data_IF_291290142441
#
_entry.id   IF_291290142441
#
_cell.length_a   1.000
_cell.length_b   1.000
_cell.length_c   1.000
_cell.angle_alpha   90.00
_cell.angle_beta   90.00
_cell.angle_gamma   90.00
#
_symmetry.space_group_name_H-M   'P 1'
#
loop_
_entity.id
_entity.type
_entity.pdbx_description
1 polymer ?
#
# COMPACT_ATOMS: atom_id res chain seq x y z
N UNK A 1 7.41 8.03 5.71
CA UNK A 1 7.54 6.50 5.63
C UNK A 1 6.37 5.79 6.33
N UNK A 2 5.75 4.72 6.27
CA UNK A 2 5.16 3.68 6.76
C UNK A 2 5.41 2.29 5.90
N UNK A 3 4.27 1.38 6.80
CA UNK A 3 4.71 -0.39 6.26
C UNK A 3 2.90 -0.57 6.47
N UNK A 4 2.64 -1.57 5.12
CA UNK A 4 1.70 -2.26 5.00
C UNK A 4 1.74 -3.66 5.19
N UNK A 5 1.04 -4.34 6.25
CA UNK A 5 1.82 -5.59 6.29
C UNK A 5 0.15 -6.19 6.09
N UNK A 6 0.46 -7.51 5.71
CA UNK A 6 -0.75 -8.07 5.50
C UNK A 6 -1.15 -9.68 5.39
N UNK A 7 -1.76 -10.70 5.16
CA UNK A 7 -1.36 -11.80 5.81
C UNK A 7 -2.34 -12.73 4.75
N UNK A 8 -1.86 -14.24 4.07
CA UNK A 8 -2.78 -14.64 3.04
C UNK A 8 -3.82 -15.68 4.82
N UNK A 9 -4.55 -16.85 3.97
CA UNK A 9 -5.26 -17.31 4.96
C UNK A 9 -5.02 -18.47 5.15
N UNK A 10 -3.78 -19.32 4.41
CA UNK A 10 -3.07 -20.63 4.27
C UNK A 10 -1.58 -20.10 5.67
N UNK A 11 -2.05 -21.46 6.57
CA UNK A 11 -0.73 -21.28 7.09
C UNK A 11 -0.03 -21.74 6.97
N UNK A 12 0.61 -21.75 5.62
CA UNK A 12 1.97 -21.95 5.38
C UNK A 12 2.51 -20.88 4.31
N UNK A 13 1.44 -19.82 4.26
CA UNK A 13 1.33 -18.75 3.38
C UNK A 13 2.11 -17.73 4.09
N UNK A 14 3.24 -16.61 3.13
CA UNK A 14 4.19 -15.83 3.46
C UNK A 14 3.33 -14.51 3.71
N UNK A 15 3.70 -13.95 5.15
CA UNK A 15 3.32 -12.59 5.58
C UNK A 15 4.09 -11.91 4.90
N UNK A 16 3.24 -10.23 4.15
CA UNK A 16 3.47 -9.64 3.65
C UNK A 16 4.32 -8.90 4.23
N UNK A 17 5.16 -7.51 4.10
CA UNK A 17 5.31 -6.62 5.02
C UNK A 17 5.98 -5.27 4.10
N UNK A 18 5.31 -4.23 3.56
CA UNK A 18 6.23 -3.19 2.67
C UNK A 18 5.76 -2.05 2.97
N UNK A 19 7.10 -1.49 2.58
CA UNK A 19 7.74 0.18 3.39
C UNK A 19 7.17 0.97 1.78
N UNK A 20 6.36 1.88 2.62
CA UNK A 20 5.49 2.58 1.68
C UNK A 20 5.75 4.05 1.95
N UNK A 21 5.90 5.40 0.58
CA UNK A 21 6.27 6.69 0.89
C UNK A 21 5.34 7.29 -0.12
N UNK A 22 6.74 8.07 -0.42
CA UNK A 22 5.83 9.15 -1.47
C UNK A 22 4.74 9.98 -1.81
N UNK A 23 4.24 10.03 -0.59
CA UNK A 23 2.61 11.00 -0.27
C UNK A 23 1.83 10.33 -0.14
N UNK A 24 1.61 8.99 -0.12
CA UNK A 24 0.44 7.35 -0.92
C UNK A 24 -0.55 7.50 0.34
N UNK A 25 -0.64 8.29 0.95
CA UNK A 25 -1.52 7.47 2.62
C UNK A 25 -2.71 8.87 2.32
N UNK A 26 -3.84 9.03 2.64
CA UNK A 26 -4.90 10.10 2.76
C UNK A 26 -5.28 9.50 4.21
N UNK A 27 -6.07 10.23 5.26
CA UNK A 27 -6.98 10.41 6.28
C UNK A 27 -8.22 10.57 5.67
N UNK A 28 -9.30 10.10 5.20
CA UNK A 28 -10.58 10.72 4.21
C UNK A 28 -11.84 10.80 5.84
N UNK A 29 -11.41 9.91 6.66
CA UNK A 29 -12.54 10.05 7.82
C UNK A 29 -11.96 9.53 9.25
N UNK A 30 -12.66 9.53 10.24
CA UNK A 30 -12.30 9.47 11.74
C UNK A 30 -11.95 8.30 11.85
N UNK A 31 -12.20 6.69 10.86
CA UNK A 31 -12.09 5.51 11.17
C UNK A 31 -11.26 4.96 9.61
N UNK A 32 -11.28 5.67 9.16
CA UNK A 32 -10.85 5.80 7.16
C UNK A 32 -9.51 6.31 6.71
N UNK A 33 -8.63 4.96 6.19
CA UNK A 33 -7.31 5.70 5.46
C UNK A 33 -7.46 4.75 4.39
N UNK A 34 -7.17 5.67 3.14
CA UNK A 34 -6.87 5.30 1.85
C UNK A 34 -5.05 5.46 1.28
N UNK A 35 -4.97 4.45 0.51
CA UNK A 35 -3.39 4.58 0.14
C UNK A 35 -3.10 4.13 -1.48
N UNK A 36 -2.58 5.23 -1.68
CA UNK A 36 -2.46 4.97 -3.25
C UNK A 36 -1.38 4.11 -3.60
N UNK A 37 -1.77 3.03 -4.23
CA UNK A 37 -0.62 1.64 -4.38
C UNK A 37 -0.20 2.05 -6.07
N UNK A 38 1.28 2.04 -6.20
CA UNK A 38 1.81 2.01 -7.57
C UNK A 38 2.52 1.13 -7.38
N UNK A 39 2.73 0.78 -8.72
CA UNK A 39 3.21 -0.23 -9.84
C UNK A 39 4.51 -0.67 -8.90
N UNK A 40 4.70 -1.72 -8.23
CA UNK A 40 5.85 -2.69 -7.72
C UNK A 40 6.01 -3.68 -8.72
N UNK A 41 7.05 -4.69 -7.72
CA UNK A 41 7.79 -5.87 -8.13
C UNK A 41 6.46 -7.31 -7.80
N UNK A 42 6.01 -6.64 -7.13
CA UNK A 42 4.58 -7.77 -6.06
C UNK A 42 3.47 -6.97 -6.17
N UNK A 43 2.20 -8.12 -5.65
CA UNK A 43 0.87 -7.30 -5.45
C UNK A 43 0.59 -8.43 -4.31
N UNK A 44 1.33 -8.58 -3.53
CA UNK A 44 0.60 -9.31 -2.46
C UNK A 44 -0.20 -8.67 -1.54
N UNK A 45 0.01 -7.62 -1.35
CA UNK A 45 -0.85 -7.33 -0.10
C UNK A 45 -2.80 -7.24 -1.32
N UNK A 46 -3.02 -6.68 -2.13
CA UNK A 46 -3.73 -7.33 -3.01
C UNK A 46 -4.45 -8.07 -2.59
N UNK A 47 -3.48 -9.41 -2.60
CA UNK A 47 -3.55 -10.65 -3.06
C UNK A 47 -4.86 -11.67 -1.74
N UNK A 48 -3.76 -11.01 -0.52
CA UNK A 48 -4.50 -10.88 1.01
C UNK A 48 -5.45 -10.74 1.07
N UNK A 49 -5.68 -9.38 0.46
CA UNK A 49 -7.32 -8.70 0.98
C UNK A 49 -8.40 -8.89 0.49
N UNK A 50 -7.84 -9.35 -0.89
CA UNK A 50 -8.79 -10.38 -1.88
C UNK A 50 -9.56 -11.72 -1.00
N UNK A 51 -8.56 -11.94 -0.15
CA UNK A 51 -8.80 -13.11 0.78
C UNK A 51 -9.79 -12.53 2.05
N UNK A 52 -8.85 -12.07 2.65
CA UNK A 52 -9.62 -12.07 3.80
C UNK A 52 -9.94 -10.21 4.75
N UNK A 53 -9.15 -9.44 4.02
CA UNK A 53 -9.31 -8.07 4.10
C UNK A 53 -8.54 -7.59 5.34
N UNK A 54 -7.74 -8.60 5.97
CA UNK A 54 -6.64 -8.18 6.79
C UNK A 54 -5.34 -7.39 6.32
N UNK A 55 -5.56 -6.03 7.24
CA UNK A 55 -4.56 -4.88 6.57
C UNK A 55 -4.29 -4.08 8.23
N UNK A 56 -2.53 -4.02 7.96
CA UNK A 56 -2.53 -3.17 9.89
C UNK A 56 -1.31 -1.82 8.74
N UNK A 57 -1.50 -0.84 9.11
CA UNK A 57 -0.81 0.03 8.78
C UNK A 57 0.07 0.32 10.51
N UNK A 58 1.40 0.96 9.83
CA UNK A 58 2.35 0.61 10.75
C UNK A 58 3.67 2.14 10.70
N UNK A 59 3.52 2.84 11.35
CA UNK A 59 4.60 4.28 11.79
C UNK A 59 5.48 4.29 12.68
N UNK A 60 6.34 4.42 12.41
CA UNK A 60 7.74 4.30 13.31
C UNK A 60 8.28 6.15 13.63
N UNK A 61 8.06 6.69 14.17
CA UNK A 61 8.86 8.05 14.64
C UNK A 61 10.35 7.47 14.95
N UNK A 62 11.33 8.29 13.70
CA UNK A 62 12.43 8.07 13.63
C UNK A 62 13.12 9.04 14.54
N UNK A 63 12.51 10.56 14.87
CA UNK A 63 12.99 11.35 15.20
C UNK A 63 13.26 11.48 16.75
N UNK A 64 12.57 12.45 17.52
CA UNK A 64 12.93 12.58 19.25
C UNK A 64 12.49 12.41 19.88
N UNK A 65 10.88 11.77 19.26
CA UNK A 65 9.68 11.46 20.31
C UNK A 65 9.26 9.62 19.90
N UNK A 66 9.87 8.85 20.65
CA UNK A 66 10.06 7.24 20.37
C UNK A 66 9.03 6.60 20.45
N UNK A 67 7.85 6.69 19.08
CA UNK A 67 6.24 6.39 18.95
C UNK A 67 6.36 5.09 17.98
N UNK A 68 5.54 4.51 18.48
CA UNK A 68 5.03 3.32 17.16
C UNK A 68 4.03 3.37 17.04
N UNK A 69 3.40 3.99 15.87
CA UNK A 69 1.67 3.97 15.52
C UNK A 69 0.88 2.95 14.93
N UNK A 70 -0.07 2.27 15.08
CA UNK A 70 -0.65 1.06 14.44
C UNK A 70 -1.83 1.04 13.86
N UNK A 71 -2.50 1.14 13.17
CA UNK A 71 -3.66 0.92 12.52
C UNK A 71 -4.27 -0.08 12.01
N UNK A 72 -5.23 -1.00 12.80
CA UNK A 72 -5.65 -2.57 12.54
C UNK A 72 -6.86 -2.10 11.50
N UNK A 73 -7.21 -3.03 10.82
CA UNK A 73 -8.47 -2.98 9.99
C UNK A 73 -8.65 -3.57 9.26
N UNK A 74 -9.67 -3.49 8.45
CA UNK A 74 -10.22 -4.22 7.07
C UNK A 74 -10.30 -3.65 5.94
N UNK A 75 -9.26 -3.94 5.34
CA UNK A 75 -8.52 -3.09 4.13
C UNK A 75 -9.64 -3.80 2.66
N UNK A 76 -9.59 -3.14 1.70
CA UNK A 76 -10.52 -3.16 0.68
C UNK A 76 -9.31 -2.82 -0.76
N UNK A 77 -9.51 -3.50 -1.77
CA UNK A 77 -8.63 -3.13 -2.68
C UNK A 77 -10.06 -2.08 -3.73
N UNK A 78 -9.58 -1.16 -4.31
CA UNK A 78 -10.15 0.09 -4.84
C UNK A 78 -9.10 -0.27 -6.32
N UNK A 79 -10.07 -0.83 -7.23
CA UNK A 79 -9.48 -1.10 -8.76
C UNK A 79 -9.94 0.07 -9.52
N UNK A 80 -9.06 0.45 -10.85
CA UNK A 80 -9.50 1.59 -11.77
C UNK A 80 -10.51 1.71 -12.26
N UNK A 81 -11.43 0.21 -12.25
CA UNK A 81 -12.88 0.22 -13.06
C UNK A 81 -13.89 -0.13 -11.74
N UNK A 82 -13.47 0.29 -10.46
CA UNK A 82 -14.25 -0.13 -9.39
C UNK A 82 -15.34 1.09 -9.67
N UNK A 83 -16.44 1.36 -9.47
CA UNK A 83 -17.65 2.81 -9.52
C UNK A 83 -16.94 3.69 -8.56
N UNK A 84 -16.54 3.15 -7.36
CA UNK A 84 -15.58 3.93 -6.18
C UNK A 84 -14.26 4.98 -6.52
N UNK A 85 -13.74 4.73 -8.05
CA UNK A 85 -12.59 4.76 -8.69
C UNK A 85 -12.08 6.10 -7.94
N UNK A 86 -12.97 7.08 -9.13
CA UNK A 86 -12.82 8.58 -8.92
C UNK A 86 -13.32 9.14 -7.52
N UNK A 87 -13.98 8.92 -6.79
CA UNK A 87 -13.60 9.35 -5.37
C UNK A 87 -12.76 9.34 -4.17
N UNK A 88 -12.07 8.32 -4.71
CA UNK A 88 -10.92 8.14 -4.23
C UNK A 88 -9.56 8.27 -4.43
N UNK A 89 -9.75 8.44 -6.19
CA UNK A 89 -8.59 8.78 -6.62
C UNK A 89 -8.42 10.46 -6.26
N UNK A 90 -9.10 11.39 -6.76
CA UNK A 90 -9.11 12.58 -6.29
C UNK A 90 -8.54 13.09 -5.29
N UNK A 91 -8.24 12.47 -4.03
CA UNK A 91 -7.43 12.93 -2.82
C UNK A 91 -5.83 12.67 -3.51
N UNK A 92 -5.37 11.92 -4.30
CA UNK A 92 -4.06 12.38 -5.29
C UNK A 92 -3.93 12.77 -5.91
N UNK A 93 -2.12 13.05 -6.11
CA UNK A 93 -1.96 14.07 -7.71
C UNK A 93 -2.71 13.02 -8.92
N UNK A 94 -3.49 14.14 -9.58
CA UNK A 94 -3.74 13.51 -10.75
C UNK A 94 -2.76 13.13 -11.74
N UNK A 95 -1.08 13.53 -11.82
CA UNK A 95 -0.37 13.30 -12.74
C UNK A 95 0.26 12.28 -12.20
N UNK A 96 0.00 11.14 -11.51
CA UNK A 96 0.65 10.14 -10.30
C UNK A 96 1.25 9.10 -11.39
N UNK A 97 2.68 8.62 -11.93
CA UNK A 97 2.78 7.64 -12.72
C UNK A 97 2.75 6.71 -11.95
N UNK A 98 2.52 5.34 -12.63
CA UNK A 98 2.68 3.94 -11.93
C UNK A 98 1.21 3.67 -11.25
N UNK A 99 0.19 4.26 -10.86
CA UNK A 99 -0.96 4.36 -10.38
C UNK A 99 -1.60 2.72 -11.00
N UNK A 100 -1.56 1.65 -10.11
CA UNK A 100 -2.03 0.59 -9.84
C UNK A 100 -3.95 0.43 -9.50
N UNK A 101 -3.87 0.53 -8.57
CA UNK A 101 -4.94 0.73 -7.28
C UNK A 101 -5.44 1.91 -6.12
N UNK A 102 -6.15 1.40 -5.12
CA UNK A 102 -6.19 2.10 -3.99
C UNK A 102 -6.25 1.04 -2.71
N UNK A 103 -5.63 0.71 -1.77
CA UNK A 103 -6.45 0.46 -0.46
C UNK A 103 -6.98 1.23 0.04
N UNK A 104 -8.40 0.61 0.72
CA UNK A 104 -9.27 1.59 1.41
C UNK A 104 -9.50 0.70 2.49
N UNK A 105 -9.10 1.24 4.17
CA UNK A 105 -8.51 0.72 5.18
C UNK A 105 -9.57 1.27 6.23
N UNK A 106 -10.59 0.21 6.47
CA UNK A 106 -11.48 0.62 7.64
C UNK A 106 -11.10 0.21 9.22
N UNK A 107 -10.33 1.17 10.05
CA UNK A 107 -9.61 1.16 10.89
C UNK A 107 -10.60 0.83 12.00
N UNK A 108 -10.50 -0.52 12.68
CA UNK A 108 -10.89 -1.40 13.69
C UNK A 108 -10.41 -0.63 15.38
N UNK A 109 -9.18 -0.76 14.93
CA UNK A 109 -7.94 -0.37 16.52
C UNK A 109 -7.00 -0.08 16.10
N UNK A 110 -6.61 0.93 16.75
CA UNK A 110 -5.92 1.89 16.74
C UNK A 110 -4.75 1.69 18.06
N UNK A 111 -3.52 1.57 17.77
CA UNK A 111 -2.28 1.46 18.86
C UNK A 111 -1.40 2.10 18.76
N UNK A 112 -0.82 2.69 19.56
CA UNK A 112 0.17 3.40 20.45
C UNK A 112 1.18 2.17 21.18
N UNK A 113 2.53 2.22 20.71
CA UNK A 113 3.40 1.64 21.86
C UNK A 113 4.45 2.50 21.39
N UNK A 114 5.47 2.25 22.70
CA UNK A 114 6.82 2.91 22.76
C UNK A 114 7.80 2.27 21.75
N UNK A 115 8.82 3.19 21.34
CA UNK A 115 9.69 3.28 19.86
C UNK A 115 10.87 3.02 20.86
N UNK A 116 11.27 2.51 21.80
CA UNK A 116 12.33 2.46 22.32
C UNK A 116 13.42 2.10 21.28
N UNK A 117 13.12 0.74 20.67
CA UNK A 117 14.16 0.17 19.78
C UNK A 117 13.87 0.56 18.64
N UNK A 118 13.36 1.69 18.24
CA UNK A 118 13.56 1.99 16.89
C UNK A 118 14.50 3.32 16.60
N UNK A 119 15.21 2.66 15.76
CA UNK A 119 16.52 3.95 16.02
C UNK A 119 16.32 5.12 15.57
N UNK A 120 17.12 6.23 15.60
CA UNK A 120 17.03 7.59 15.11
C UNK A 120 17.27 7.76 13.48
N UNK A 121 16.67 8.23 12.99
CA UNK A 121 17.41 8.12 11.14
C UNK A 121 16.88 9.86 10.81
N UNK A 122 17.56 10.73 9.90
CA UNK A 122 17.44 11.61 9.38
C UNK A 122 16.61 11.44 7.96
N UNK A 123 16.01 11.81 7.50
CA UNK A 123 15.15 12.10 6.42
C UNK A 123 16.10 13.10 4.99
N UNK A 124 17.04 12.68 4.40
CA UNK A 124 17.87 13.13 3.64
C UNK A 124 17.02 13.16 2.62
N UNK A 125 16.01 12.54 1.82
CA UNK A 125 14.88 12.91 1.27
C UNK A 125 14.08 11.70 0.32
N UNK A 126 12.91 11.71 -0.58
CA UNK A 126 12.41 11.17 -1.52
C UNK A 126 13.33 10.45 -2.55
N UNK A 127 12.99 9.08 -2.52
CA UNK A 127 13.45 8.58 -4.19
C UNK A 127 12.68 8.40 -5.27
N UNK A 128 13.07 9.43 -6.09
CA UNK A 128 12.46 9.55 -7.68
C UNK A 128 12.22 8.16 -8.70
N UNK A 129 13.15 7.06 -8.16
CA UNK A 129 13.21 5.93 -8.69
C UNK A 129 11.99 5.58 -9.23
N UNK A 130 10.86 5.05 -8.77
CA UNK A 130 9.94 4.29 -9.05
C UNK A 130 8.99 5.53 -9.80
N UNK A 131 9.10 6.34 -9.60
CA UNK A 131 8.41 7.57 -10.67
C UNK A 131 8.99 7.89 -12.14
N UNK A 132 10.42 7.68 -11.94
CA UNK A 132 11.29 7.50 -13.26
C UNK A 132 10.85 6.28 -14.11
N UNK A 133 10.89 5.26 -13.60
CA UNK A 133 10.68 3.74 -13.75
C UNK A 133 9.18 3.75 -14.79
N UNK A 134 8.19 4.39 -13.98
CA UNK A 134 7.15 4.07 -14.38
C UNK A 134 7.28 5.48 -15.73
N UNK A 135 7.27 6.51 -15.38
CA UNK A 135 7.77 7.73 -16.94
C UNK A 135 8.34 6.49 -17.53
N UNK A 136 9.59 6.02 -17.74
CA UNK A 136 10.31 5.38 -19.16
C UNK A 136 9.75 4.53 -19.24
N UNK A 137 8.98 3.51 -18.11
CA UNK A 137 7.73 2.13 -19.49
C UNK A 137 6.75 3.14 -20.55
N UNK A 138 6.19 4.01 -19.88
CA UNK A 138 5.16 4.70 -20.55
C UNK A 138 3.79 3.21 -19.51
N UNK A 139 2.70 4.13 -19.79
CA UNK A 139 1.24 4.03 -19.76
C UNK A 139 1.21 2.37 -20.03
N UNK A 140 1.44 2.13 -20.86
CA UNK A 140 1.16 0.80 -21.90
C UNK A 140 2.07 -0.20 -21.50
N UNK A 141 3.66 -0.11 -21.25
CA UNK A 141 4.80 -0.54 -20.63
C UNK A 141 4.33 -0.97 -19.27
N UNK A 142 3.62 -0.18 -18.49
CA UNK A 142 3.70 -0.05 -16.71
C UNK A 142 2.02 -1.48 -16.70
N UNK A 143 1.30 -1.32 -17.65
CA UNK A 143 0.15 -1.70 -17.90
C UNK A 143 0.50 -3.56 -18.28
N UNK A 144 1.72 -3.73 -19.29
CA UNK A 144 2.11 -5.19 -19.45
C UNK A 144 2.90 -5.83 -18.24
N UNK A 145 3.59 -4.56 -17.57
CA UNK A 145 4.27 -5.05 -16.54
C UNK A 145 3.46 -5.41 -15.60
N UNK A 146 2.05 -5.18 -14.84
CA UNK A 146 0.98 -5.45 -13.92
C UNK A 146 0.69 -6.61 -14.78
N UNK A 147 0.41 -6.78 -16.06
CA UNK A 147 0.23 -8.28 -16.24
C UNK A 147 0.70 -9.51 -16.04
N UNK A 148 2.02 -9.03 -16.48
CA UNK A 148 3.02 -10.18 -16.37
C UNK A 148 3.34 -10.41 -15.12
N UNK A 149 4.02 -9.37 -14.29
CA UNK A 149 4.36 -9.49 -12.71
C UNK A 149 3.60 -9.02 -11.41
N UNK A 150 2.46 -8.73 -11.51
CA UNK A 150 1.36 -8.72 -10.40
C UNK A 150 0.42 -9.20 -10.35
N UNK A 151 -0.17 -10.50 -11.77
CA UNK A 151 -1.17 -11.44 -12.01
C UNK A 151 -1.12 -12.32 -10.77
N UNK A 152 0.19 -12.57 -10.23
CA UNK A 152 -0.02 -13.93 -8.95
C UNK A 152 0.86 -13.18 -7.76
N UNK A 153 0.56 -13.74 -6.69
CA UNK A 153 1.15 -13.09 -5.64
C UNK A 153 2.35 -14.65 -5.28
N UNK A 154 3.27 -14.35 -4.36
CA UNK A 154 4.34 -15.01 -4.10
C UNK A 154 3.90 -16.70 -3.84
N UNK A 155 2.88 -16.85 -3.65
CA UNK A 155 1.86 -18.06 -2.86
C UNK A 155 0.46 -18.59 -3.82
N UNK A 156 0.64 -17.91 -5.26
CA UNK A 156 0.04 -18.19 -6.04
C UNK A 156 -1.69 -17.91 -6.08
N UNK A 157 -1.84 -16.93 -5.14
CA UNK A 157 -3.16 -16.14 -5.20
C UNK A 157 -3.20 -15.32 -6.15
N UNK A 158 -4.54 -14.89 -6.27
CA UNK A 158 -4.60 -14.37 -7.61
C UNK A 158 -5.08 -13.07 -7.06
N UNK A 159 -4.57 -11.64 -7.44
CA UNK A 159 -5.11 -10.53 -7.29
C UNK A 159 -6.50 -10.20 -7.36
N UNK A 160 -7.55 -8.97 -7.25
CA UNK A 160 -8.08 -8.49 -8.04
C UNK A 160 -7.60 -7.72 -9.41
N UNK A 161 -8.71 -8.51 -10.34
CA UNK A 161 -8.00 -7.79 -11.72
C UNK A 161 -8.07 -5.95 -12.06
N UNK A 162 -7.05 -5.40 -12.54
CA UNK A 162 -6.72 -4.38 -12.76
C UNK A 162 -7.16 -3.85 -13.44
N UNK A 163 -7.73 -4.58 -14.75
CA UNK A 163 -9.07 -4.57 -15.84
C UNK A 163 -9.77 -5.41 -16.01
#
# INVERSE_FOLDING_TARGET
MFFLASAPLQPDGHINVSPRGLDSLRVIGELQVIILDLTGSGNETAAHLAQNGRLTVMFCAFDAEPRILRLYGRGKVITPHAAQWQDYRQHFPVQQPGVRQIFDLSVTRIQISCGFGVPRMDLVGQRDLLNNWAVKKGPDGVRDYQHTKNSLSIDGLIPPKLR
#
